data_IF_050389400731
#
_entry.id   IF_050389400731
#
_cell.length_a   1.000
_cell.length_b   1.000
_cell.length_c   1.000
_cell.angle_alpha   90.00
_cell.angle_beta   90.00
_cell.angle_gamma   90.00
#
_symmetry.space_group_name_H-M   'P 1'
#
loop_
_entity.id
_entity.type
_entity.pdbx_description
1 polymer ?
#
# COMPACT_ATOMS: atom_id res chain seq x y z
N UNK A 1 -6.29 1.31 -10.75
CA UNK A 1 -6.41 0.71 -9.15
C UNK A 1 -4.79 -0.06 -9.16
N UNK A 2 -4.27 -1.00 -9.75
CA UNK A 2 -3.10 -0.78 -10.50
C UNK A 2 -1.54 0.10 -9.81
N UNK A 3 -2.05 1.46 -10.11
CA UNK A 3 -1.01 2.85 -9.64
C UNK A 3 -1.12 2.69 -8.40
N UNK A 4 -2.37 2.45 -7.36
CA UNK A 4 -2.41 2.41 -6.04
C UNK A 4 -1.79 1.50 -5.81
N UNK A 5 -1.89 0.20 -5.94
CA UNK A 5 -0.85 -0.96 -5.73
C UNK A 5 0.52 -0.43 -5.55
N UNK A 6 0.73 -0.21 -6.89
CA UNK A 6 2.41 0.31 -7.08
C UNK A 6 2.76 1.30 -6.68
N UNK A 7 2.29 2.14 -5.96
CA UNK A 7 2.71 2.97 -5.05
C UNK A 7 2.34 2.37 -3.84
N UNK A 8 1.95 1.37 -3.04
CA UNK A 8 1.82 0.71 -1.88
C UNK A 8 3.35 -0.43 -2.09
N UNK A 9 3.76 -0.58 -3.33
CA UNK A 9 4.40 -1.56 -3.14
C UNK A 9 5.53 -1.04 -2.98
N UNK A 10 5.56 0.23 -3.78
CA UNK A 10 7.06 1.13 -3.65
C UNK A 10 7.37 1.46 -2.33
N UNK A 11 6.24 1.58 -1.72
CA UNK A 11 6.70 2.79 -0.16
C UNK A 11 6.83 1.61 0.63
N UNK A 12 5.97 0.32 0.76
CA UNK A 12 6.35 -0.65 1.87
C UNK A 12 7.70 -0.86 1.31
N UNK A 13 8.47 -1.53 0.07
CA UNK A 13 9.42 -1.84 0.01
C UNK A 13 10.99 -1.09 0.40
N UNK A 14 10.77 0.16 0.14
CA UNK A 14 11.52 1.54 0.60
C UNK A 14 11.61 1.21 2.01
N UNK A 15 9.94 1.32 2.70
CA UNK A 15 10.26 1.48 4.36
C UNK A 15 10.63 -0.24 4.55
N UNK A 16 10.96 -1.25 4.21
CA UNK A 16 11.21 -2.75 4.65
C UNK A 16 12.62 -2.47 4.43
N UNK A 17 13.13 -1.92 3.49
CA UNK A 17 14.80 -1.78 3.49
C UNK A 17 15.32 -0.71 4.56
N UNK A 18 14.77 0.23 4.69
CA UNK A 18 14.97 0.77 5.46
C UNK A 18 15.29 0.53 7.28
N UNK A 19 13.89 -0.12 7.60
CA UNK A 19 14.17 -0.44 8.86
C UNK A 19 14.64 -1.83 9.06
N UNK A 20 15.10 -2.22 7.87
CA UNK A 20 15.71 -3.70 8.09
C UNK A 20 17.54 -3.00 7.91
N UNK A 21 17.47 -2.18 7.50
CA UNK A 21 19.05 -1.45 7.99
C UNK A 21 19.49 -0.93 9.30
N UNK A 22 18.23 -0.35 9.74
CA UNK A 22 18.00 0.40 11.18
C UNK A 22 18.30 -0.57 12.56
N UNK A 23 17.59 -2.29 11.90
CA UNK A 23 17.76 -3.28 12.97
C UNK A 23 19.05 -4.34 12.48
N UNK A 24 19.96 -3.51 11.65
CA UNK A 24 21.10 -4.85 11.48
C UNK A 24 20.82 -5.84 10.42
N UNK A 25 19.90 -6.10 10.06
CA UNK A 25 19.19 -7.29 9.44
C UNK A 25 19.67 -7.12 7.42
N UNK A 26 20.54 -8.23 7.49
CA UNK A 26 21.33 -8.16 6.05
C UNK A 26 19.84 -8.33 5.15
N UNK A 27 19.45 -8.08 4.24
CA UNK A 27 18.21 -8.54 2.91
C UNK A 27 19.41 -8.55 1.78
N UNK A 28 19.57 -10.15 1.23
CA UNK A 28 20.23 -10.61 -0.04
C UNK A 28 19.29 -10.03 -0.84
N UNK A 29 18.03 -10.50 -0.56
CA UNK A 29 17.37 -10.15 -1.78
C UNK A 29 15.99 -9.50 -1.23
N UNK A 30 14.98 -8.94 -1.87
CA UNK A 30 13.52 -8.61 -1.66
C UNK A 30 12.38 -8.58 -2.46
N UNK A 31 11.74 -8.99 -3.02
CA UNK A 31 10.61 -9.25 -3.56
C UNK A 31 9.02 -8.96 -2.67
N UNK A 32 8.06 -7.75 -3.65
CA UNK A 32 7.39 -6.96 -2.38
C UNK A 32 6.18 -7.29 -3.77
N UNK A 33 5.28 -7.81 -3.20
CA UNK A 33 4.28 -7.85 -4.11
C UNK A 33 2.20 -7.55 -3.56
N UNK A 34 1.89 -6.99 -4.73
CA UNK A 34 0.52 -6.54 -3.60
C UNK A 34 -0.51 -6.77 -4.58
N UNK A 35 -1.44 -7.32 -4.42
CA UNK A 35 -2.81 -7.81 -4.72
C UNK A 35 -4.24 -7.10 -4.39
N UNK A 36 -4.99 -6.90 -4.87
CA UNK A 36 -6.34 -6.41 -4.30
C UNK A 36 -7.48 -6.67 -5.51
N UNK A 37 -8.82 -7.16 -4.72
CA UNK A 37 -10.15 -7.25 -5.39
C UNK A 37 -10.76 -6.03 -5.48
N UNK A 38 -11.83 -5.55 -6.64
CA UNK A 38 -12.47 -4.78 -6.81
C UNK A 38 -13.61 -5.34 -7.92
N UNK A 39 -15.11 -4.31 -7.33
CA UNK A 39 -15.76 -4.66 -7.87
C UNK A 39 -16.09 -3.31 -8.89
N UNK A 40 -15.89 -3.72 -10.43
CA UNK A 40 -16.26 -2.98 -10.88
C UNK A 40 -17.33 -2.50 -11.70
N UNK A 41 -18.50 -2.83 -11.33
CA UNK A 41 -19.76 -3.01 -11.52
C UNK A 41 -20.40 -1.76 -10.86
N UNK A 42 -19.52 -1.61 -9.15
CA UNK A 42 -19.92 -0.25 -8.69
C UNK A 42 -18.90 0.82 -9.21
N UNK A 43 -18.07 0.97 -9.60
CA UNK A 43 -17.19 2.14 -10.68
C UNK A 43 -17.90 2.73 -11.64
N UNK A 44 -18.49 1.10 -12.76
CA UNK A 44 -18.91 1.49 -13.81
C UNK A 44 -20.64 2.25 -13.78
N UNK A 45 -21.31 1.73 -12.87
CA UNK A 45 -22.34 2.58 -12.39
C UNK A 45 -23.14 1.64 -12.70
N UNK A 46 -23.20 0.20 -13.10
CA UNK A 46 -23.90 -1.03 -13.38
C UNK A 46 -25.07 -1.50 -12.53
N UNK A 47 -24.27 -1.73 -11.04
CA UNK A 47 -24.68 -1.97 -9.42
C UNK A 47 -24.49 -0.35 -9.05
N UNK A 48 -26.11 -0.57 -8.29
CA UNK A 48 -25.62 0.64 -7.00
C UNK A 48 -25.55 0.27 -5.78
N UNK A 49 -25.79 -1.12 -5.51
CA UNK A 49 -25.04 -1.39 -4.36
C UNK A 49 -23.36 -2.09 -4.35
N UNK A 50 -23.14 -2.07 -5.64
CA UNK A 50 -21.35 -2.40 -5.67
C UNK A 50 -20.82 -1.81 -5.01
N UNK A 51 -19.86 -2.13 -4.18
CA UNK A 51 -18.75 -1.26 -3.25
C UNK A 51 -18.03 -0.44 -4.27
N UNK A 52 -17.37 0.90 -4.50
CA UNK A 52 -16.57 1.65 -5.07
C UNK A 52 -15.30 1.72 -4.08
N UNK A 53 -14.44 0.88 -4.79
CA UNK A 53 -12.90 0.99 -3.62
C UNK A 53 -12.84 -0.54 -3.76
N UNK A 54 -11.32 -0.55 -3.28
CA UNK A 54 -10.66 -2.04 -3.01
C UNK A 54 -11.57 -2.76 -2.03
N UNK A 55 -11.33 -3.73 -2.45
CA UNK A 55 -12.72 -4.88 -0.96
C UNK A 55 -11.56 -5.65 -0.15
N UNK A 56 -10.45 -6.11 -0.26
CA UNK A 56 -9.09 -6.55 0.26
C UNK A 56 -8.02 -6.59 -0.87
N UNK A 57 -7.04 -5.51 0.24
CA UNK A 57 -5.69 -5.39 -0.10
C UNK A 57 -4.76 -6.40 0.57
N UNK A 58 -3.57 -7.20 -0.22
CA UNK A 58 -2.74 -8.25 0.28
C UNK A 58 -1.31 -7.87 0.08
N UNK A 59 -0.54 -7.30 0.96
CA UNK A 59 0.49 -7.26 0.67
C UNK A 59 1.64 -8.11 0.58
N UNK A 60 2.83 -8.95 0.25
CA UNK A 60 3.38 -9.81 0.50
C UNK A 60 4.60 -9.80 0.18
N UNK A 61 5.90 -9.98 1.14
CA UNK A 61 7.00 -9.83 1.40
C UNK A 61 8.15 -10.93 1.12
N UNK A 62 8.37 -11.55 0.27
CA UNK A 62 9.75 -12.05 -0.03
C UNK A 62 10.58 -12.10 -0.09
N UNK A 63 11.72 -12.32 1.31
CA UNK A 63 13.01 -11.81 1.50
C UNK A 63 14.00 -13.00 1.56
N UNK A 64 14.83 -12.66 1.03
CA UNK A 64 16.55 -13.49 1.49
C UNK A 64 17.23 -13.18 2.63
N UNK A 65 17.45 -13.69 3.78
CA UNK A 65 18.15 -12.96 4.86
C UNK A 65 18.73 -14.48 5.69
N UNK A 66 19.66 -13.88 6.68
CA UNK A 66 20.05 -15.40 7.70
C UNK A 66 19.46 -14.60 9.40
N UNK A 67 18.52 -13.84 9.16
CA UNK A 67 17.37 -13.11 10.14
C UNK A 67 16.96 -14.01 10.95
N UNK A 68 16.92 -14.18 12.38
CA UNK A 68 15.71 -15.50 13.04
C UNK A 68 14.28 -14.76 12.69
N UNK A 69 13.65 -15.69 12.81
CA UNK A 69 12.25 -15.41 12.80
C UNK A 69 11.76 -14.37 13.63
N UNK A 70 12.11 -13.96 15.12
CA UNK A 70 12.27 -13.07 15.82
C UNK A 70 12.09 -11.81 14.81
N UNK A 71 13.36 -11.19 14.44
CA UNK A 71 13.74 -10.44 13.76
C UNK A 71 13.20 -10.16 12.42
N UNK A 72 12.70 -10.92 12.18
CA UNK A 72 11.61 -11.33 10.76
C UNK A 72 10.40 -10.28 11.10
N UNK A 73 9.47 -10.80 12.50
CA UNK A 73 8.37 -10.25 12.55
C UNK A 73 8.58 -9.03 13.33
N UNK A 74 9.77 -8.17 13.57
CA UNK A 74 9.99 -7.28 14.40
C UNK A 74 10.17 -6.41 12.59
N UNK A 75 10.96 -7.04 11.74
CA UNK A 75 10.69 -6.45 10.50
C UNK A 75 9.61 -5.82 9.80
N UNK A 76 9.09 -6.95 9.97
CA UNK A 76 7.65 -6.61 9.20
C UNK A 76 6.28 -5.77 10.24
N UNK A 77 6.71 -5.66 11.63
CA UNK A 77 5.65 -5.09 12.53
C UNK A 77 5.71 -3.25 12.37
N UNK A 78 7.64 -3.39 12.15
CA UNK A 78 7.80 -2.24 11.64
C UNK A 78 7.95 -1.34 10.43
N UNK A 79 7.77 -2.10 9.12
CA UNK A 79 7.66 -1.86 7.72
C UNK A 79 5.89 -1.66 8.37
N UNK A 80 5.45 -2.30 8.53
CA UNK A 80 3.72 -2.06 8.35
C UNK A 80 3.60 -0.40 9.16
N UNK A 81 4.30 -0.40 10.44
CA UNK A 81 3.27 0.76 11.06
C UNK A 81 4.27 2.21 10.72
N UNK A 82 5.25 2.02 10.25
CA UNK A 82 6.29 3.25 9.16
C UNK A 82 5.97 3.57 7.94
N UNK A 83 5.07 2.04 6.66
CA UNK A 83 4.40 2.40 5.59
C UNK A 83 3.61 3.67 5.72
N UNK A 84 3.61 4.78 5.02
CA UNK A 84 2.58 5.77 4.86
C UNK A 84 1.12 5.80 4.06
N UNK A 85 1.81 4.64 3.19
CA UNK A 85 0.68 4.49 1.88
C UNK A 85 0.01 3.57 2.88
N UNK A 86 0.39 1.80 3.34
CA UNK A 86 -0.22 1.13 4.06
C UNK A 86 -1.04 2.13 5.06
N UNK A 87 -0.58 2.80 5.97
CA UNK A 87 -0.97 3.70 7.16
C UNK A 87 -1.99 4.61 6.48
N UNK A 88 -2.24 5.25 5.40
CA UNK A 88 -2.88 5.78 4.94
C UNK A 88 -4.26 5.44 4.42
N UNK A 89 -4.27 4.25 3.81
CA UNK A 89 -5.22 3.28 3.25
C UNK A 89 -5.70 2.42 4.45
N UNK A 90 -5.03 1.90 5.63
CA UNK A 90 -5.49 1.36 6.60
C UNK A 90 -6.63 2.83 7.57
N UNK A 91 -5.80 3.62 7.66
CA UNK A 91 -6.80 4.66 8.34
C UNK A 91 -6.93 5.81 7.21
N UNK A 92 -7.97 5.72 6.52
CA UNK A 92 -8.16 6.85 5.85
C UNK A 92 -7.76 8.38 6.78
N UNK A 93 -7.27 9.76 5.81
CA UNK A 93 -7.57 10.28 6.09
C UNK A 93 -8.68 11.03 5.87
N UNK A 94 -9.18 12.39 6.59
CA UNK A 94 -10.12 13.65 6.10
C UNK A 94 -10.25 13.64 4.82
N UNK A 95 -10.97 13.53 3.63
CA UNK A 95 -11.09 13.78 2.44
C UNK A 95 -12.08 14.81 2.07
N UNK A 96 -11.98 15.97 1.55
CA UNK A 96 -12.54 16.98 0.50
C UNK A 96 -12.38 17.12 -0.64
N UNK A 97 -13.09 16.79 -0.93
CA UNK A 97 -13.53 17.42 -2.86
C UNK A 97 -14.16 18.62 -2.93
N UNK A 98 -13.84 19.75 -4.20
CA UNK A 98 -13.87 20.79 -4.34
C UNK A 98 -13.99 20.98 -6.08
N UNK A 99 -14.82 21.36 -6.89
CA UNK A 99 -14.85 21.53 -8.05
C UNK A 99 -14.80 23.24 -8.15
N UNK A 100 -14.00 23.98 -9.14
CA UNK A 100 -14.31 25.21 -9.52
C UNK A 100 -14.62 25.29 -10.49
N UNK A 101 -15.56 26.20 -11.46
CA UNK A 101 -15.33 26.74 -12.98
C UNK A 101 -13.86 27.10 -13.24
N UNK A 102 -13.28 26.09 -14.03
CA UNK A 102 -12.66 27.27 -15.53
C UNK A 102 -12.99 28.61 -15.88
N UNK A 103 -12.72 29.71 -15.29
CA UNK A 103 -13.26 30.63 -16.24
C UNK A 103 -12.24 30.56 -17.51
N UNK A 104 -13.19 30.62 -18.48
CA UNK A 104 -12.92 30.53 -19.90
C UNK A 104 -12.67 31.96 -20.35
N UNK A 105 -11.16 31.64 -20.48
CA UNK A 105 -10.77 33.22 -21.66
C UNK A 105 -11.37 33.27 -22.69
N UNK A 106 -11.79 34.69 -22.59
CA UNK A 106 -12.58 35.03 -23.89
C UNK A 106 -11.24 35.84 -24.57
#
# INVERSE_FOLDING_TARGET
GDMLLEALVACAGVTLKAVATALGIELRSGRVTAEGDLDFRGTLGVEREAPVGFEAIRLRFDVATDASQEQLDTLLKLTERYCVVYQTIAKGPKLSVAMERAQGGA
#
